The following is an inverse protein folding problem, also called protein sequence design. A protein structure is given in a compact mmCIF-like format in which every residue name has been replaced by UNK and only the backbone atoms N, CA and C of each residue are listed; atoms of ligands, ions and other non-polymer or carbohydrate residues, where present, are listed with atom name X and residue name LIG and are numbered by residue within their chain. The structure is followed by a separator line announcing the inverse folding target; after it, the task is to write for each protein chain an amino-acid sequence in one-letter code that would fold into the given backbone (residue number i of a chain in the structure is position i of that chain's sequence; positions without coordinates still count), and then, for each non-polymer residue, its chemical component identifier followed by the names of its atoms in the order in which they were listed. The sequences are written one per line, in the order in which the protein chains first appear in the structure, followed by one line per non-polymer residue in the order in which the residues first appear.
data_IF_164668529211
#
_entry.id   IF_164668529211
#
_cell.length_a   1.000
_cell.length_b   1.000
_cell.length_c   1.000
_cell.angle_alpha   90.00
_cell.angle_beta   90.00
_cell.angle_gamma   90.00
#
_symmetry.space_group_name_H-M   'P 1'
#
loop_
_entity.id
_entity.type
_entity.pdbx_description
1 polymer ?
#
# COMPACT_ATOMS: atom_id res chain seq x y z
N UNK A 1 11.41 -6.10 -9.18
CA UNK A 1 11.76 -5.88 -8.40
C UNK A 1 13.36 -6.61 -8.41
N UNK A 2 13.97 -7.46 -8.97
CA UNK A 2 14.96 -8.36 -9.40
C UNK A 2 15.68 -7.37 -10.44
N UNK A 3 15.11 -6.60 -11.21
CA UNK A 3 15.79 -5.77 -12.26
C UNK A 3 16.19 -4.27 -11.55
N UNK A 4 15.46 -4.07 -10.49
CA UNK A 4 15.94 -2.73 -9.83
C UNK A 4 16.84 -2.56 -8.83
N UNK A 5 17.33 -3.98 -8.43
CA UNK A 5 18.30 -3.97 -7.42
C UNK A 5 18.58 -3.68 -6.36
N UNK A 6 16.78 -3.55 -6.18
CA UNK A 6 16.11 -4.13 -4.46
C UNK A 6 15.97 -5.34 -3.85
N UNK A 7 15.48 -5.84 -4.48
CA UNK A 7 15.25 -7.18 -4.38
C UNK A 7 15.76 -7.55 -2.51
N UNK A 8 16.94 -7.58 -2.23
CA UNK A 8 17.22 -7.86 -1.06
C UNK A 8 17.02 -7.30 0.11
N UNK A 9 16.48 -6.40 0.02
CA UNK A 9 16.18 -5.31 0.99
C UNK A 9 14.44 -5.23 1.15
N UNK A 10 13.96 -5.61 0.06
CA UNK A 10 12.21 -4.98 -0.37
C UNK A 10 11.51 -6.42 -0.71
N UNK A 11 12.14 -7.46 -0.64
CA UNK A 11 11.63 -8.68 -1.25
C UNK A 11 10.60 -9.15 -0.27
N UNK A 12 11.03 -9.43 0.83
CA UNK A 12 10.37 -10.02 1.62
C UNK A 12 9.05 -9.24 1.75
N UNK A 13 8.68 -8.07 1.67
CA UNK A 13 7.67 -7.36 1.62
C UNK A 13 6.84 -7.24 -0.36
N UNK A 14 7.57 -7.11 -0.91
CA UNK A 14 6.85 -6.47 -2.02
C UNK A 14 7.02 -8.02 -3.16
N UNK A 15 7.77 -8.98 -3.01
CA UNK A 15 7.68 -10.38 -3.53
C UNK A 15 6.42 -10.33 -4.18
N UNK A 16 5.46 -10.06 -3.62
CA UNK A 16 3.69 -10.37 -3.58
C UNK A 16 2.94 -9.39 -2.82
N UNK A 17 1.47 -9.56 -3.63
CA UNK A 17 0.79 -8.50 -3.15
C UNK A 17 0.21 -8.16 -1.67
N UNK A 18 0.60 -8.77 -0.95
CA UNK A 18 -0.19 -9.34 0.73
C UNK A 18 0.19 -8.11 1.35
N UNK A 19 1.08 -6.95 1.13
CA UNK A 19 0.89 -5.64 1.66
C UNK A 19 -0.51 -4.85 0.96
N UNK A 20 -0.76 -4.80 0.28
CA UNK A 20 -1.96 -4.39 -0.72
C UNK A 20 -3.00 -4.79 -0.01
N UNK A 21 -3.06 -6.19 -0.34
CA UNK A 21 -4.32 -7.15 0.07
C UNK A 21 -4.80 -7.11 1.49
N UNK A 22 -3.91 -7.24 2.34
CA UNK A 22 -3.58 -7.09 3.68
C UNK A 22 -4.61 -5.68 4.27
N UNK A 23 -4.34 -4.77 3.61
CA UNK A 23 -5.08 -3.42 3.68
C UNK A 23 -6.56 -3.17 3.22
N UNK A 24 -6.30 -3.39 1.89
CA UNK A 24 -7.77 -3.63 1.33
C UNK A 24 -8.93 -4.65 1.81
N UNK A 25 -8.50 -5.76 2.93
CA UNK A 25 -9.30 -6.61 3.50
C UNK A 25 -9.58 -6.04 4.81
N UNK A 26 -9.03 -5.15 5.57
CA UNK A 26 -8.80 -4.45 6.40
C UNK A 26 -10.09 -3.44 6.03
N UNK A 27 -10.13 -2.42 5.32
CA UNK A 27 -10.88 -1.36 4.15
C UNK A 27 -12.17 -2.11 4.57
N UNK A 28 -12.23 -3.25 3.95
CA UNK A 28 -13.50 -4.23 3.52
C UNK A 28 -14.06 -4.31 4.47
N UNK A 29 -13.60 -4.75 5.49
CA UNK A 29 -14.15 -5.35 6.99
C UNK A 29 -14.97 -4.19 7.47
N UNK A 30 -13.87 -2.69 7.32
CA UNK A 30 -14.51 -2.10 8.31
C UNK A 30 -15.99 -0.63 7.48
N UNK A 31 -15.93 -1.16 5.83
CA UNK A 31 -17.01 -0.94 4.89
C UNK A 31 -18.10 -1.46 4.96
N UNK A 32 -18.16 -2.87 5.11
CA UNK A 32 -18.88 -3.92 5.03
C UNK A 32 -20.37 -3.91 5.42
N UNK A 33 -20.67 -2.90 6.60
CA UNK A 33 -21.88 -2.71 7.14
C UNK A 33 -22.72 -1.12 6.29
N UNK A 34 -21.96 -0.38 5.43
CA UNK A 34 -21.83 0.81 4.60
C UNK A 34 -23.12 0.34 3.29
N UNK A 35 -23.93 0.13 3.41
CA UNK A 35 -25.00 -0.54 2.60
C UNK A 35 -25.47 0.51 1.40
N UNK A 36 -25.71 2.06 2.07
CA UNK A 36 -25.84 3.27 1.28
C UNK A 36 -24.79 4.38 0.87
N UNK A 37 -24.61 4.34 -0.58
CA UNK A 37 -23.38 5.23 -0.66
C UNK A 37 -24.03 6.01 -1.18
N UNK A 38 -23.80 7.18 -1.29
CA UNK A 38 -24.51 8.86 -1.62
C UNK A 38 -23.28 9.05 -3.21
N UNK A 39 -22.57 9.75 -2.60
CA UNK A 39 -21.11 10.53 -4.03
C UNK A 39 -20.39 9.81 -3.29
N UNK A 40 -19.07 10.25 -4.43
CA UNK A 40 -17.73 9.82 -4.02
C UNK A 40 -17.07 10.87 -2.56
N UNK A 41 -17.47 11.86 -2.36
CA UNK A 41 -16.91 12.50 -1.17
C UNK A 41 -17.08 11.61 0.11
N UNK A 42 -18.42 11.03 0.24
CA UNK A 42 -19.30 10.06 1.30
C UNK A 42 -18.05 8.22 1.47
N UNK A 43 -17.24 8.37 -0.14
CA UNK A 43 -16.93 7.00 -0.04
C UNK A 43 -15.05 7.53 0.34
N UNK A 44 -15.03 8.60 -0.19
CA UNK A 44 -13.37 9.07 0.50
C UNK A 44 -13.22 9.26 1.86
N UNK A 45 -14.40 9.64 2.60
CA UNK A 45 -14.30 9.93 4.32
C UNK A 45 -14.51 8.83 4.59
N UNK A 46 -15.39 7.82 4.38
CA UNK A 46 -15.21 6.47 4.77
C UNK A 46 -13.93 5.14 5.13
N UNK A 47 -13.33 5.92 3.60
CA UNK A 47 -12.24 5.08 3.30
C UNK A 47 -10.99 5.80 4.32
N UNK A 48 -10.78 7.09 3.90
CA UNK A 48 -10.01 7.38 5.06
C UNK A 48 -10.08 7.59 6.85
N UNK A 49 -11.43 7.27 7.06
CA UNK A 49 -11.41 7.00 8.17
C UNK A 49 -11.37 5.74 8.69
N UNK A 50 -11.31 4.86 8.11
CA UNK A 50 -11.02 3.21 8.03
C UNK A 50 -9.32 3.25 7.91
N UNK A 51 -8.72 3.96 7.04
CA UNK A 51 -7.23 4.45 6.84
C UNK A 51 -6.61 4.44 8.60
N UNK A 52 -7.05 5.52 8.84
CA UNK A 52 -6.86 6.07 10.01
C UNK A 52 -6.90 5.23 11.22
N UNK A 53 -8.02 4.31 11.30
CA UNK A 53 -7.66 3.25 12.52
C UNK A 53 -7.27 2.20 12.35
N UNK A 54 -6.45 1.65 10.95
CA UNK A 54 -5.96 0.79 11.00
C UNK A 54 -4.24 1.24 11.03
N UNK A 55 -4.34 2.07 10.70
CA UNK A 55 -2.38 2.26 10.65
C UNK A 55 -2.00 2.22 11.40
N UNK A 56 -2.80 2.13 12.81
CA UNK A 56 -1.90 1.97 14.28
C UNK A 56 -1.34 0.74 14.43
N UNK A 57 -1.84 -0.57 13.82
CA UNK A 57 -2.35 -1.84 14.11
C UNK A 57 -1.17 -2.27 12.64
N UNK A 58 -0.72 -1.61 11.42
CA UNK A 58 0.00 -2.09 10.60
C UNK A 58 1.71 -2.22 10.81
N UNK A 59 2.13 -2.93 10.66
CA UNK A 59 3.52 -3.10 10.20
C UNK A 59 4.40 -2.51 9.43
N UNK A 60 5.31 -1.63 9.68
CA UNK A 60 6.39 -1.23 8.38
C UNK A 60 6.93 -2.32 7.46
N UNK A 61 7.19 -1.48 6.16
CA UNK A 61 7.29 -2.63 4.49
C UNK A 61 8.92 -2.75 5.56
N UNK A 62 9.29 -4.35 5.45
CA UNK A 62 10.51 -4.90 5.75
C UNK A 62 11.17 -4.08 4.88
N UNK A 63 12.21 -3.10 5.80
CA UNK A 63 13.18 -2.24 4.67
C UNK A 63 12.77 -1.46 4.53
N UNK A 64 11.82 -0.73 5.19
CA UNK A 64 11.07 0.61 4.82
C UNK A 64 12.19 1.92 4.32
N UNK A 65 13.21 2.11 4.98
CA UNK A 65 14.30 2.40 5.10
C UNK A 65 15.23 3.12 3.12
N UNK A 66 14.62 1.75 3.06
CA UNK A 66 14.96 1.73 1.32
C UNK A 66 13.86 2.25 0.36
N UNK A 67 13.03 2.55 0.92
CA UNK A 67 11.80 3.45 -0.57
C UNK A 67 12.65 4.39 -0.88
N UNK A 68 13.29 5.21 -0.82
CA UNK A 68 14.05 6.57 -1.46
C UNK A 68 14.53 5.66 -3.14
N UNK A 69 15.79 4.36 -2.26
CA UNK A 69 16.22 4.06 -3.62
C UNK A 69 15.53 2.99 -4.46
N UNK A 70 14.01 2.71 -4.18
CA UNK A 70 13.20 1.72 -4.88
C UNK A 70 12.33 2.94 -5.93
N UNK A 71 12.17 4.07 -4.94
CA UNK A 71 11.82 5.02 -6.05
C UNK A 71 12.70 5.33 -7.03
N UNK A 72 13.88 5.69 -6.71
CA UNK A 72 14.96 6.20 -7.82
C UNK A 72 15.51 5.25 -8.84
N UNK A 73 15.54 4.20 -8.11
CA UNK A 73 15.48 3.19 -9.71
C UNK A 73 14.08 2.86 -10.43
N UNK A 74 13.26 3.14 -9.78
CA UNK A 74 11.45 3.34 -10.68
C UNK A 74 11.58 4.11 -11.59
N UNK A 75 12.05 5.37 -11.07
CA UNK A 75 12.10 6.64 -11.95
C UNK A 75 13.32 6.58 -13.16
N UNK A 76 14.58 5.87 -12.79
CA UNK A 76 15.19 5.56 -13.74
C UNK A 76 15.12 4.55 -15.17
N UNK A 77 13.94 3.34 -14.31
CA UNK A 77 13.35 2.50 -15.35
C UNK A 77 12.23 2.95 -16.18
N UNK A 78 11.42 3.95 -15.79
CA UNK A 78 10.66 4.33 -16.37
C UNK A 78 10.85 5.73 -17.04
N UNK A 79 11.92 6.25 -17.13
CA UNK A 79 12.81 7.05 -17.98
C UNK A 79 13.41 6.67 -19.25
N UNK A 80 14.02 5.09 -19.48
CA UNK A 80 14.59 4.54 -20.11
C UNK A 80 13.25 3.61 -21.08
N UNK A 81 12.22 3.58 -20.52
CA UNK A 81 11.07 3.43 -21.43
C UNK A 81 10.23 4.46 -22.40
#
# INVERSE_FOLDING_TARGET
MHRLGVYAVLGRSFKTTNCLESVNALVEERCAKIDHWKNSSQRQHWLITALVDIEPRLRKVVGYRHLPKLREALKRELKHR
#
